data_IF_413222782302
#
_entry.id   IF_413222782302
#
_cell.length_a   1.000
_cell.length_b   1.000
_cell.length_c   1.000
_cell.angle_alpha   90.00
_cell.angle_beta   90.00
_cell.angle_gamma   90.00
#
_symmetry.space_group_name_H-M   'P 1'
#
loop_
_entity.id
_entity.type
_entity.pdbx_description
1 polymer ?
#
# COMPACT_ATOMS: atom_id res chain seq x y z
N UNK A 1 -26.91 14.74 21.76
CA UNK A 1 -28.56 15.57 21.36
C UNK A 1 -28.85 14.74 21.33
N UNK A 2 -30.18 13.77 21.61
CA UNK A 2 -31.50 13.35 21.28
C UNK A 2 -32.57 13.73 20.04
N UNK A 3 -31.79 14.33 19.46
CA UNK A 3 -32.45 14.71 17.74
C UNK A 3 -33.33 13.64 17.33
N UNK A 4 -34.90 13.95 16.86
CA UNK A 4 -36.12 13.06 16.37
C UNK A 4 -35.47 12.52 15.30
N UNK A 5 -35.76 11.37 15.32
CA UNK A 5 -34.89 10.26 13.85
C UNK A 5 -36.29 10.82 12.93
N UNK A 6 -35.29 11.21 11.97
CA UNK A 6 -36.51 11.37 10.72
C UNK A 6 -36.11 10.18 9.81
N UNK A 7 -37.39 9.70 9.15
CA UNK A 7 -37.73 9.09 8.00
C UNK A 7 -37.24 9.11 6.81
N UNK A 8 -36.83 8.29 6.20
CA UNK A 8 -36.25 8.21 4.40
C UNK A 8 -36.99 7.46 3.80
N UNK A 9 -37.72 7.34 3.27
CA UNK A 9 -38.75 6.17 2.05
C UNK A 9 -37.75 6.45 0.70
N UNK A 10 -37.63 5.13 0.79
CA UNK A 10 -37.12 4.85 -0.55
C UNK A 10 -37.57 3.61 -1.51
N UNK A 11 -38.34 3.86 -2.83
CA UNK A 11 -38.76 3.15 -3.61
C UNK A 11 -37.92 2.15 -4.32
N UNK A 12 -38.08 0.78 -3.87
CA UNK A 12 -37.39 -0.04 -4.73
C UNK A 12 -37.98 -1.17 -5.21
N UNK A 13 -37.59 -1.99 -6.55
CA UNK A 13 -37.89 -2.99 -7.47
C UNK A 13 -37.71 -4.06 -5.95
N UNK A 14 -38.78 -5.16 -6.50
CA UNK A 14 -39.31 -6.57 -5.96
C UNK A 14 -37.27 -7.32 -5.91
N UNK A 15 -36.65 -6.88 -7.10
CA UNK A 15 -35.58 -7.62 -7.12
C UNK A 15 -34.07 -6.72 -6.65
N UNK A 16 -34.30 -5.28 -6.37
CA UNK A 16 -33.02 -4.72 -5.89
C UNK A 16 -33.87 -4.38 -4.56
N UNK A 17 -34.69 -4.49 -3.57
CA UNK A 17 -35.13 -5.69 -2.40
C UNK A 17 -34.74 -7.09 -1.98
N UNK A 18 -34.65 -7.82 -2.46
CA UNK A 18 -34.11 -9.45 -2.38
C UNK A 18 -32.92 -9.21 -2.68
N UNK A 19 -31.56 -8.27 -3.37
CA UNK A 19 -30.49 -8.09 -3.68
C UNK A 19 -29.98 -7.09 -2.40
N UNK A 20 -30.27 -6.45 -2.06
CA UNK A 20 -30.67 -5.44 -0.81
C UNK A 20 -30.27 -6.62 0.18
N UNK A 21 -31.67 -7.35 0.77
CA UNK A 21 -31.35 -8.63 1.84
C UNK A 21 -30.61 -9.35 1.27
N UNK A 22 -30.20 -9.95 0.80
CA UNK A 22 -28.98 -10.83 0.61
C UNK A 22 -28.01 -10.30 1.00
N UNK A 23 -27.60 -9.38 0.00
CA UNK A 23 -26.18 -8.52 1.08
C UNK A 23 -26.14 -7.76 2.52
N UNK A 24 -27.13 -7.45 3.09
CA UNK A 24 -27.39 -7.61 4.35
C UNK A 24 -26.78 -8.68 4.96
N UNK A 25 -27.68 -9.90 5.03
CA UNK A 25 -27.34 -11.37 5.99
C UNK A 25 -26.28 -11.51 5.32
N UNK A 26 -25.68 -11.60 4.34
CA UNK A 26 -23.84 -12.04 3.41
C UNK A 26 -23.12 -11.23 4.77
N UNK A 27 -23.23 -9.69 4.99
CA UNK A 27 -22.63 -8.60 5.95
C UNK A 27 -23.01 -9.32 7.37
N UNK A 28 -23.87 -10.18 7.94
CA UNK A 28 -24.29 -9.99 9.22
C UNK A 28 -25.15 -8.47 9.56
N UNK A 29 -25.38 -8.00 8.94
CA UNK A 29 -26.07 -6.57 9.16
C UNK A 29 -27.22 -6.53 8.92
N UNK A 30 -28.24 -5.62 10.19
CA UNK A 30 -29.67 -5.29 9.55
C UNK A 30 -29.67 -4.56 8.25
N UNK A 31 -30.35 -4.37 7.01
CA UNK A 31 -30.84 -3.61 6.09
C UNK A 31 -31.02 -2.20 6.18
N UNK A 32 -31.40 -1.51 7.39
CA UNK A 32 -31.23 0.22 7.42
C UNK A 32 -29.72 0.16 8.13
N UNK A 33 -28.68 -0.47 8.54
CA UNK A 33 -27.68 -0.25 8.83
C UNK A 33 -26.95 -0.43 7.63
N UNK A 34 -27.17 -1.51 6.57
CA UNK A 34 -26.38 -1.40 5.40
C UNK A 34 -26.68 -0.34 3.98
N UNK A 35 -28.25 0.14 4.71
CA UNK A 35 -28.60 1.33 3.82
C UNK A 35 -27.85 2.82 4.16
N UNK A 36 -27.56 3.17 5.97
CA UNK A 36 -27.41 3.84 6.11
C UNK A 36 -25.60 4.30 5.76
N UNK A 37 -24.79 3.10 6.32
CA UNK A 37 -23.78 2.96 5.74
C UNK A 37 -23.61 3.27 4.01
N UNK A 38 -24.25 2.57 3.83
CA UNK A 38 -24.00 2.71 1.96
C UNK A 38 -24.46 4.19 1.54
N UNK A 39 -25.29 4.71 1.75
CA UNK A 39 -25.52 6.37 1.96
C UNK A 39 -24.32 7.02 2.46
N UNK A 40 -23.80 7.14 3.39
CA UNK A 40 -22.98 8.01 3.58
C UNK A 40 -21.08 7.53 3.39
N UNK A 41 -21.08 5.99 2.98
CA UNK A 41 -20.30 5.68 2.13
C UNK A 41 -19.89 6.44 0.20
N UNK A 42 -21.10 6.77 -0.09
CA UNK A 42 -21.53 6.79 -1.48
C UNK A 42 -20.89 8.52 -0.95
N UNK A 43 -19.81 8.55 -1.53
CA UNK A 43 -19.02 9.77 -1.93
C UNK A 43 -18.45 10.15 -3.49
N UNK A 44 -19.31 11.27 -3.77
CA UNK A 44 -19.26 11.52 -5.32
C UNK A 44 -17.47 11.68 -6.02
N UNK A 45 -16.59 11.03 -6.45
CA UNK A 45 -15.57 11.22 -6.97
C UNK A 45 -14.26 11.80 -6.23
N UNK A 46 -14.59 12.50 -5.33
CA UNK A 46 -13.30 12.98 -4.63
C UNK A 46 -12.42 12.13 -3.95
N UNK A 47 -12.82 11.02 -3.29
CA UNK A 47 -12.87 10.37 -2.35
C UNK A 47 -11.46 9.41 -3.42
N UNK A 48 -11.96 8.99 -5.10
CA UNK A 48 -11.10 8.40 -6.11
C UNK A 48 -9.72 8.55 -6.39
N UNK A 49 -9.93 10.37 -6.43
CA UNK A 49 -8.63 10.86 -6.81
C UNK A 49 -7.99 11.25 -5.73
N UNK A 50 -8.07 10.77 -3.89
CA UNK A 50 -7.32 10.98 -3.02
C UNK A 50 -6.63 9.56 -3.32
N UNK A 51 -7.33 7.98 -3.39
CA UNK A 51 -6.85 7.06 -3.67
C UNK A 51 -5.95 6.61 -4.30
N UNK A 52 -5.90 7.66 -5.51
CA UNK A 52 -4.89 7.39 -6.89
C UNK A 52 -3.64 8.31 -6.72
N UNK A 53 -4.13 9.32 -5.97
CA UNK A 53 -3.15 10.05 -5.50
C UNK A 53 -2.14 8.92 -4.94
N UNK A 54 -2.81 8.92 -3.59
CA UNK A 54 -1.95 7.45 -2.98
C UNK A 54 -1.34 6.35 -3.08
N UNK A 55 -2.10 6.16 -4.09
CA UNK A 55 -1.43 4.81 -5.36
C UNK A 55 -0.21 5.29 -5.75
N UNK A 56 -0.18 6.07 -6.21
CA UNK A 56 1.17 6.99 -7.21
C UNK A 56 1.79 7.19 -6.41
N UNK A 57 1.61 8.01 -4.90
CA UNK A 57 2.72 7.73 -4.16
C UNK A 57 3.69 6.69 -3.30
N UNK A 58 2.52 5.58 -3.40
CA UNK A 58 3.50 4.27 -3.00
C UNK A 58 4.04 3.69 -3.86
N UNK A 59 3.76 4.07 -5.38
CA UNK A 59 4.50 3.59 -6.55
C UNK A 59 6.08 4.15 -6.28
N UNK A 60 6.02 5.23 -6.73
CA UNK A 60 6.79 6.32 -6.52
C UNK A 60 7.99 5.92 -5.52
N UNK A 61 7.76 5.86 -4.10
CA UNK A 61 8.56 5.00 -3.48
C UNK A 61 8.96 3.72 -3.11
N UNK A 62 8.24 2.56 -3.85
CA UNK A 62 8.39 1.97 -3.98
C UNK A 62 9.72 1.53 -5.03
N UNK A 63 9.63 2.68 -6.24
CA UNK A 63 10.58 2.72 -7.16
C UNK A 63 11.78 3.08 -6.69
N UNK A 64 11.95 4.45 -6.15
CA UNK A 64 12.96 5.07 -5.20
C UNK A 64 13.67 4.06 -4.35
N UNK A 65 12.91 3.05 -3.36
CA UNK A 65 13.71 2.31 -2.40
C UNK A 65 14.06 0.81 -3.34
N UNK A 66 13.85 0.64 -4.16
CA UNK A 66 13.90 -0.17 -6.08
C UNK A 66 15.64 0.25 -5.95
N UNK A 67 15.74 1.68 -7.02
CA UNK A 67 16.86 1.95 -7.04
C UNK A 67 18.00 2.09 -6.07
N UNK A 68 17.17 2.94 -5.16
CA UNK A 68 18.59 2.51 -4.19
C UNK A 68 18.88 1.48 -3.42
N UNK A 69 18.23 0.34 -3.46
CA UNK A 69 18.84 -0.65 -3.46
C UNK A 69 19.63 -1.29 -4.06
N UNK A 70 19.77 -1.29 -5.58
CA UNK A 70 20.39 -1.65 -6.96
C UNK A 70 21.95 -1.12 -6.41
N UNK A 71 21.88 0.83 -6.33
CA UNK A 71 22.84 1.63 -6.12
C UNK A 71 23.87 0.98 -4.68
N UNK A 72 22.98 0.41 -4.03
CA UNK A 72 23.62 0.09 -2.53
C UNK A 72 24.83 -1.49 -2.82
N UNK A 73 23.82 -2.06 -3.96
CA UNK A 73 24.17 -3.39 -4.25
C UNK A 73 25.43 -3.13 -5.48
N UNK A 74 25.45 -2.28 -6.17
CA UNK A 74 26.44 -2.15 -7.56
C UNK A 74 27.64 -1.61 -6.48
N UNK A 75 27.39 -0.97 -5.38
CA UNK A 75 28.59 0.02 -4.41
C UNK A 75 29.39 -1.04 -3.58
N UNK A 76 28.48 -2.12 -3.09
CA UNK A 76 29.50 -3.50 -2.32
C UNK A 76 29.89 -4.26 -3.35
N UNK A 77 29.84 -4.47 -4.29
CA UNK A 77 30.36 -5.22 -5.82
C UNK A 77 31.63 -4.89 -5.71
N UNK A 78 31.67 -3.21 -6.33
CA UNK A 78 32.58 -2.14 -6.56
C UNK A 78 33.69 -2.57 -5.38
N UNK A 79 32.92 -2.39 -4.20
CA UNK A 79 33.64 -2.72 -2.88
C UNK A 79 34.53 -3.76 -2.74
N UNK A 80 34.03 -4.89 -3.00
CA UNK A 80 34.38 -6.23 -2.56
C UNK A 80 35.70 -6.47 -3.37
N UNK A 81 35.76 -5.83 -4.87
CA UNK A 81 36.76 -6.08 -5.97
C UNK A 81 37.70 -5.46 -5.62
N UNK A 82 37.64 -4.04 -4.89
CA UNK A 82 38.51 -3.45 -4.41
C UNK A 82 39.52 -4.23 -3.42
N UNK A 83 38.90 -4.68 -2.39
CA UNK A 83 38.81 -4.91 -1.30
C UNK A 83 39.82 -6.64 -1.94
N UNK A 84 39.41 -7.45 -2.11
CA UNK A 84 40.19 -8.29 -3.12
C UNK A 84 41.80 -8.19 -3.81
N UNK A 85 41.44 -6.85 -4.76
CA UNK A 85 42.87 -6.54 -5.11
C UNK A 85 43.82 -6.23 -4.20
N UNK A 86 43.47 -5.08 -3.02
CA UNK A 86 44.33 -4.77 -2.07
C UNK A 86 45.17 -6.64 -1.25
N UNK A 87 44.04 -7.02 -1.09
CA UNK A 87 44.22 -8.64 -0.47
C UNK A 87 45.17 -9.49 -1.27
N UNK A 88 44.80 -9.64 -2.50
CA UNK A 88 46.08 -10.30 -3.37
C UNK A 88 47.54 -9.35 -3.42
N UNK A 89 47.58 -8.29 -3.47
CA UNK A 89 48.55 -7.16 -3.42
C UNK A 89 50.05 -7.23 -1.88
N UNK A 90 49.12 -7.15 -1.10
CA UNK A 90 49.26 -7.54 0.23
C UNK A 90 49.86 -9.08 0.30
N UNK A 91 49.00 -10.00 -0.12
CA UNK A 91 49.79 -11.36 -0.35
C UNK A 91 50.90 -11.74 -1.22
N UNK A 92 51.34 -10.90 -1.76
CA UNK A 92 52.31 -10.79 -2.95
C UNK A 92 53.37 -10.18 -2.49
N UNK A 93 53.20 -9.20 -1.60
CA UNK A 93 54.66 -8.80 -0.70
C UNK A 93 55.16 -9.24 0.31
N UNK A 94 56.27 -9.72 0.26
CA UNK A 94 56.91 -10.64 1.23
C UNK A 94 57.19 -9.86 2.35
N UNK A 95 56.70 -10.01 3.64
CA UNK A 95 57.23 -9.13 5.03
C UNK A 95 58.84 -9.07 5.18
N UNK A 96 58.93 -8.01 4.96
CA UNK A 96 60.61 -7.51 5.07
C UNK A 96 60.73 -7.92 6.44
N UNK A 97 61.50 -9.18 6.67
CA UNK A 97 62.13 -9.54 8.41
C UNK A 97 62.59 -8.24 8.05
N UNK A 98 62.50 -7.22 9.47
CA UNK A 98 63.39 -6.24 9.83
C UNK A 98 64.68 -7.31 10.66
N UNK A 99 65.72 -7.00 10.26
CA UNK A 99 67.10 -7.53 10.76
C UNK A 99 67.49 -6.44 11.46
#
# INVERSE_FOLDING_TARGET
MSGAVERIVVQATSQEKKAIAAKAERLGLPISELMRRGAAAYETTEGEADLQALAEAARDAADRAAASIDDALDFIAASNQRIAAMEAQAARTPARKAA
#
